data_IF_714777680312
#
_entry.id   IF_714777680312
#
_cell.length_a   1.000
_cell.length_b   1.000
_cell.length_c   1.000
_cell.angle_alpha   90.00
_cell.angle_beta   90.00
_cell.angle_gamma   90.00
#
_symmetry.space_group_name_H-M   'P 1'
#
loop_
_entity.id
_entity.type
_entity.pdbx_description
1 polymer ?
#
# COMPACT_ATOMS: atom_id res chain seq x y z
N UNK A 1 -16.06 1.54 -3.62
CA UNK A 1 -17.30 2.50 -3.98
C UNK A 1 -17.82 3.29 -2.23
N UNK A 2 -17.92 4.89 -2.95
CA UNK A 2 -18.34 5.73 -2.27
C UNK A 2 -19.37 5.52 -1.95
N UNK A 3 -20.38 5.70 -1.19
CA UNK A 3 -21.52 5.20 -0.99
C UNK A 3 -22.45 6.78 -0.45
N UNK A 4 -23.53 6.94 -0.58
CA UNK A 4 -24.03 7.87 -0.05
C UNK A 4 -23.77 8.42 1.30
N UNK A 5 -23.74 9.85 2.10
CA UNK A 5 -22.85 9.87 3.13
C UNK A 5 -21.52 10.09 3.37
N UNK A 6 -20.74 9.28 2.59
CA UNK A 6 -19.14 9.01 2.48
C UNK A 6 -19.21 10.73 2.23
N UNK A 7 -17.62 10.98 3.27
CA UNK A 7 -16.98 12.31 2.82
C UNK A 7 -15.65 12.02 2.81
N UNK A 8 -15.12 12.06 1.19
CA UNK A 8 -14.00 12.27 0.29
C UNK A 8 -12.94 13.31 0.71
N UNK A 9 -11.52 13.21 1.19
CA UNK A 9 -10.82 14.58 0.72
C UNK A 9 -11.10 15.88 0.23
N UNK A 10 -11.08 17.27 0.79
CA UNK A 10 -11.26 18.34 0.79
C UNK A 10 -13.24 18.39 0.87
N UNK A 11 -13.44 17.85 2.02
CA UNK A 11 -15.13 17.71 2.28
C UNK A 11 -16.34 17.74 0.98
N UNK A 12 -15.45 16.54 0.27
CA UNK A 12 -16.62 16.58 -0.93
C UNK A 12 -17.36 15.34 0.02
N UNK A 13 -18.47 15.46 0.24
CA UNK A 13 -19.95 14.64 0.53
C UNK A 13 -20.31 14.30 -0.24
N UNK A 14 -21.13 13.03 -0.80
CA UNK A 14 -21.38 12.03 -1.77
C UNK A 14 -22.35 12.21 -1.18
N UNK A 15 -23.64 12.41 -2.48
CA UNK A 15 -25.10 12.76 -2.14
C UNK A 15 -25.31 11.88 -3.55
N UNK A 16 -26.81 11.39 -3.50
CA UNK A 16 -27.29 10.89 -4.39
C UNK A 16 -28.14 12.00 -5.53
N UNK A 17 -27.64 11.73 -7.05
CA UNK A 17 -27.58 12.71 -8.06
C UNK A 17 -28.33 12.26 -9.16
N UNK A 18 -29.14 12.81 -9.72
CA UNK A 18 -29.07 12.58 -11.35
C UNK A 18 -28.44 13.44 -12.37
N UNK A 19 -27.37 12.11 -13.37
CA UNK A 19 -26.38 12.18 -13.71
C UNK A 19 -27.07 12.15 -15.48
N UNK A 20 -26.83 12.96 -16.18
CA UNK A 20 -27.46 13.43 -17.41
C UNK A 20 -28.79 12.43 -17.51
N UNK A 21 -29.98 12.40 -16.53
CA UNK A 21 -31.29 11.78 -16.50
C UNK A 21 -30.94 10.56 -15.67
N UNK A 22 -29.84 10.16 -15.95
CA UNK A 22 -29.77 8.80 -14.79
C UNK A 22 -29.59 8.89 -13.44
N UNK A 23 -30.42 7.92 -12.44
CA UNK A 23 -29.99 8.23 -11.27
C UNK A 23 -28.66 7.70 -10.81
N UNK A 24 -28.11 8.11 -9.88
CA UNK A 24 -26.62 7.99 -9.51
C UNK A 24 -26.62 7.90 -7.85
N UNK A 25 -26.25 6.93 -6.97
CA UNK A 25 -26.46 6.33 -5.73
C UNK A 25 -24.90 6.26 -5.28
N UNK A 26 -24.00 6.86 -5.68
CA UNK A 26 -22.57 6.74 -5.40
C UNK A 26 -21.50 7.02 -6.71
N UNK A 27 -20.32 6.80 -6.33
CA UNK A 27 -19.45 7.23 -7.18
C UNK A 27 -18.15 5.78 -7.07
N UNK A 28 -17.62 5.64 -8.35
CA UNK A 28 -16.90 4.97 -8.65
C UNK A 28 -15.47 5.95 -7.97
N UNK A 29 -14.37 5.58 -7.20
CA UNK A 29 -13.22 6.04 -7.21
C UNK A 29 -11.88 6.37 -8.17
N UNK A 30 -11.25 6.75 -8.25
CA UNK A 30 -9.86 6.63 -8.37
C UNK A 30 -8.62 7.18 -7.25
N UNK A 31 -7.50 6.48 -7.76
CA UNK A 31 -6.64 6.94 -6.61
C UNK A 31 -6.57 8.52 -6.10
N UNK A 32 -6.54 9.14 -6.56
CA UNK A 32 -6.45 10.89 -6.38
C UNK A 32 -7.87 10.81 -5.49
N UNK A 33 -8.73 10.90 -6.39
CA UNK A 33 -10.29 10.98 -5.63
C UNK A 33 -10.04 10.50 -3.78
N UNK A 34 -8.85 9.50 -3.16
CA UNK A 34 -8.94 8.74 -2.15
C UNK A 34 -7.73 9.42 -1.52
N UNK A 35 -6.92 10.13 -2.21
CA UNK A 35 -5.60 10.61 -1.67
C UNK A 35 -4.60 9.59 -1.76
N UNK A 36 -4.64 8.77 -2.66
CA UNK A 36 -3.51 7.63 -2.19
C UNK A 36 -2.33 7.88 -3.47
N UNK A 37 -2.62 8.47 -4.22
CA UNK A 37 -1.56 9.31 -5.46
C UNK A 37 -2.32 9.74 -6.21
N UNK A 38 -1.49 10.98 -7.11
CA UNK A 38 -1.95 11.26 -8.26
C UNK A 38 -2.36 11.13 -9.54
N UNK A 39 -2.50 9.79 -9.83
CA UNK A 39 -3.22 9.22 -10.75
C UNK A 39 -4.32 9.25 -10.90
N UNK A 40 -4.79 9.85 -12.09
CA UNK A 40 -6.56 9.96 -12.24
C UNK A 40 -6.25 9.62 -13.71
N UNK A 41 -6.15 8.68 -14.25
CA UNK A 41 -5.95 7.64 -15.49
C UNK A 41 -7.53 7.54 -15.78
N UNK A 42 -7.97 7.03 -14.43
CA UNK A 42 -9.40 5.81 -14.20
C UNK A 42 -9.61 5.88 -12.72
N UNK A 43 -10.77 4.64 -12.74
CA UNK A 43 -11.12 4.06 -11.70
C UNK A 43 -9.88 3.13 -10.96
N UNK A 44 -10.32 2.91 -9.46
CA UNK A 44 -9.41 1.93 -9.21
C UNK A 44 -10.21 0.42 -9.31
N UNK A 45 -9.18 -0.27 -10.22
CA UNK A 45 -9.61 -1.78 -10.38
C UNK A 45 -8.88 -2.50 -9.29
N UNK A 46 -9.65 -3.10 -8.79
CA UNK A 46 -9.23 -4.08 -7.55
C UNK A 46 -9.17 -5.49 -7.77
N UNK A 47 -8.24 -6.67 -7.08
CA UNK A 47 -7.71 -7.42 -7.38
C UNK A 47 -9.27 -8.41 -7.46
N UNK A 48 -9.46 -9.46 -8.32
CA UNK A 48 -10.95 -10.24 -8.61
C UNK A 48 -11.47 -11.13 -7.61
N UNK A 49 -10.89 -11.25 -6.58
CA UNK A 49 -10.85 -11.92 -5.01
C UNK A 49 -11.03 -11.12 -3.97
N UNK A 50 -11.32 -9.42 -4.57
CA UNK A 50 -11.61 -8.27 -3.42
C UNK A 50 -12.96 -8.55 -2.51
N UNK A 51 -12.94 -8.77 -1.17
CA UNK A 51 -14.17 -8.87 -0.81
C UNK A 51 -15.31 -7.41 -0.77
N UNK A 52 -16.79 -8.15 -1.22
CA UNK A 52 -17.67 -7.33 -1.49
C UNK A 52 -18.09 -6.52 0.11
N UNK A 53 -18.74 -5.40 0.41
CA UNK A 53 -18.92 -4.82 1.27
C UNK A 53 -17.71 -4.43 2.44
N UNK A 54 -16.35 -4.94 2.57
CA UNK A 54 -15.26 -4.34 3.16
C UNK A 54 -15.05 -3.07 2.96
N UNK A 55 -14.35 -2.28 3.80
CA UNK A 55 -14.40 -0.81 3.98
C UNK A 55 -12.30 -0.56 2.72
N UNK A 56 -12.58 0.08 1.82
CA UNK A 56 -11.69 -0.30 1.53
C UNK A 56 -9.89 0.79 2.72
N UNK A 57 -10.33 0.79 3.24
CA UNK A 57 -9.18 1.20 4.11
C UNK A 57 -8.70 -0.22 4.70
N UNK A 58 -9.54 -0.72 5.54
CA UNK A 58 -8.97 -2.31 5.92
C UNK A 58 -8.43 -2.98 4.72
N UNK A 59 -9.24 -2.92 3.91
CA UNK A 59 -8.99 -3.67 2.51
C UNK A 59 -7.30 -3.24 2.02
N UNK A 60 -7.05 -2.35 1.66
CA UNK A 60 -5.92 -1.74 1.13
C UNK A 60 -4.92 -1.59 2.44
N UNK A 61 -5.33 -1.53 3.74
CA UNK A 61 -4.63 -0.66 5.10
C UNK A 61 -3.99 0.10 4.78
N UNK A 62 -5.06 1.67 4.45
CA UNK A 62 -4.79 2.62 4.42
C UNK A 62 -4.81 3.52 5.46
N UNK A 63 -4.87 3.07 6.57
CA UNK A 63 -4.58 4.01 7.88
C UNK A 63 -3.09 3.41 8.53
N UNK A 64 -2.42 3.70 7.68
CA UNK A 64 -0.60 3.21 7.86
C UNK A 64 0.06 4.72 7.30
N UNK A 65 1.46 4.98 7.79
CA UNK A 65 2.28 5.79 8.02
C UNK A 65 3.07 5.78 7.03
N UNK A 66 3.55 6.31 6.21
CA UNK A 66 5.40 7.03 5.79
C UNK A 66 6.40 7.30 6.76
N UNK A 67 7.03 6.85 7.27
CA UNK A 67 8.40 7.71 8.37
C UNK A 67 9.00 7.60 6.91
N UNK A 68 9.63 8.82 7.20
CA UNK A 68 10.84 9.41 6.57
C UNK A 68 12.13 9.43 7.32
N UNK A 69 13.04 8.97 7.44
CA UNK A 69 14.44 8.88 8.01
C UNK A 69 15.46 9.16 7.61
N UNK A 70 16.37 10.06 8.06
CA UNK A 70 18.02 10.54 7.65
C UNK A 70 18.82 9.85 8.39
N UNK A 71 19.36 9.12 7.30
CA UNK A 71 20.09 8.06 7.50
C UNK A 71 21.78 8.69 7.29
N UNK A 72 22.69 8.25 8.67
CA UNK A 72 23.90 8.93 8.33
C UNK A 72 24.70 7.77 7.69
N UNK A 73 25.77 8.12 7.33
CA UNK A 73 26.96 6.98 6.57
C UNK A 73 27.53 6.09 7.55
N UNK A 74 27.58 5.87 8.86
CA UNK A 74 27.63 5.00 9.36
C UNK A 74 26.78 4.24 9.95
N UNK A 75 25.56 4.33 9.23
CA UNK A 75 24.28 3.11 9.15
C UNK A 75 23.90 2.78 8.00
N UNK A 76 25.01 2.40 7.23
CA UNK A 76 24.80 1.86 5.93
C UNK A 76 23.88 0.65 5.94
N UNK A 77 23.75 -0.18 6.98
CA UNK A 77 22.56 -1.29 7.67
C UNK A 77 21.28 -1.17 7.42
N UNK A 78 20.62 0.70 8.08
CA UNK A 78 19.50 0.79 8.03
C UNK A 78 18.94 1.82 6.59
N UNK A 79 19.49 1.41 5.48
CA UNK A 79 19.01 1.46 4.10
C UNK A 79 17.82 1.10 3.68
N UNK A 80 17.48 -0.19 4.19
CA UNK A 80 16.32 -1.34 4.06
C UNK A 80 15.68 -1.48 5.01
N UNK A 81 14.27 -2.46 4.69
CA UNK A 81 13.30 -2.46 5.89
C UNK A 81 13.87 -3.61 6.72
N UNK A 82 14.94 -4.47 6.70
CA UNK A 82 15.27 -5.20 8.07
C UNK A 82 16.54 -4.55 8.65
N UNK A 83 17.04 -3.70 8.03
CA UNK A 83 18.09 -3.03 8.57
C UNK A 83 17.30 -2.24 9.67
N UNK A 84 16.08 -1.60 9.53
CA UNK A 84 15.35 -0.58 10.45
C UNK A 84 14.56 -1.40 11.35
N UNK A 85 14.10 -2.77 10.71
CA UNK A 85 13.40 -3.11 11.34
C UNK A 85 14.31 -4.19 12.83
N UNK A 86 15.76 -4.29 12.51
CA UNK A 86 16.53 -4.85 13.46
C UNK A 86 16.86 -4.08 14.60
N UNK A 87 16.97 -2.44 14.01
CA UNK A 87 17.25 -1.37 14.95
C UNK A 87 16.14 -1.63 16.44
N UNK A 88 15.26 -1.22 15.49
CA UNK A 88 13.85 -1.42 16.52
C UNK A 88 13.72 -2.28 17.19
N UNK A 89 14.04 -3.59 16.53
CA UNK A 89 13.75 -5.07 17.14
C UNK A 89 14.84 -5.05 18.58
N UNK A 90 16.15 -4.71 18.47
CA UNK A 90 16.98 -4.39 19.50
C UNK A 90 16.78 -3.60 20.42
N UNK A 91 15.98 -2.40 20.39
CA UNK A 91 15.52 -1.32 21.10
C UNK A 91 14.17 -1.87 21.79
N UNK A 92 13.54 -2.46 21.63
CA UNK A 92 12.16 -2.88 21.94
C UNK A 92 12.25 -4.52 22.77
N UNK A 93 13.26 -4.95 22.77
CA UNK A 93 14.13 -6.14 23.10
C UNK A 93 13.08 -7.42 22.46
N UNK A 94 12.70 -7.42 21.37
CA UNK A 94 12.07 -7.71 20.93
C UNK A 94 12.55 -8.56 19.46
N UNK A 95 12.21 -10.07 19.30
CA UNK A 95 12.73 -11.03 18.50
C UNK A 95 12.26 -10.51 16.97
N UNK A 96 13.31 -10.49 15.90
CA UNK A 96 13.30 -10.09 14.51
C UNK A 96 12.58 -10.93 14.02
N UNK A 97 11.16 -10.55 13.42
CA UNK A 97 10.41 -12.10 12.16
C UNK A 97 11.06 -11.74 10.79
N UNK A 98 11.48 -12.28 10.26
CA UNK A 98 11.92 -12.37 9.17
C UNK A 98 11.56 -13.07 7.89
N UNK A 99 11.10 -12.71 6.84
CA UNK A 99 10.22 -13.30 6.13
C UNK A 99 10.87 -14.74 5.35
N UNK A 100 9.55 -15.71 5.11
CA UNK A 100 11.02 -17.20 4.80
C UNK A 100 10.98 -16.81 3.42
N UNK A 101 12.50 -17.21 3.40
CA UNK A 101 12.85 -17.11 1.72
C UNK A 101 13.34 -18.66 1.57
N UNK A 102 12.64 -19.09 0.88
CA UNK A 102 13.08 -20.96 0.50
C UNK A 102 13.91 -20.54 -0.65
N UNK A 103 15.19 -21.57 -0.82
CA UNK A 103 16.19 -22.02 -1.69
C UNK A 103 15.53 -21.97 -2.98
N UNK A 104 16.14 -21.27 -4.31
CA UNK A 104 15.83 -21.60 -5.27
C UNK A 104 16.87 -22.33 -5.92
N UNK A 105 16.34 -23.53 -6.63
CA UNK A 105 17.37 -24.13 -7.51
C UNK A 105 18.07 -23.49 -8.79
N UNK A 106 18.71 -23.72 -8.62
CA UNK A 106 20.21 -22.76 -10.05
C UNK A 106 19.88 -23.44 -11.54
N UNK A 107 19.00 -22.38 -12.28
CA UNK A 107 18.39 -23.64 -13.64
C UNK A 107 19.84 -23.55 -14.84
N UNK A 108 20.85 -22.79 -14.33
CA UNK A 108 22.08 -22.78 -15.11
C UNK A 108 23.30 -23.54 -14.81
N UNK A 109 24.09 -24.19 -15.20
CA UNK A 109 25.21 -24.82 -14.81
C UNK A 109 26.43 -23.87 -14.80
N UNK A 110 26.11 -22.82 -15.90
CA UNK A 110 27.56 -21.96 -15.82
C UNK A 110 28.42 -21.95 -14.71
N UNK A 111 29.59 -21.94 -14.24
CA UNK A 111 30.91 -21.62 -13.35
C UNK A 111 32.19 -20.48 -13.91
N UNK A 112 31.59 -19.79 -13.36
CA UNK A 112 33.16 -18.90 -13.28
C UNK A 112 34.40 -19.45 -12.30
N UNK A 113 35.53 -19.30 -12.66
CA UNK A 113 36.81 -19.66 -11.75
C UNK A 113 37.22 -18.45 -11.51
N UNK A 114 36.87 -18.44 -9.84
CA UNK A 114 37.45 -17.01 -9.34
C UNK A 114 38.77 -17.33 -8.87
N UNK A 115 40.02 -16.39 -9.39
CA UNK A 115 41.48 -16.64 -9.36
C UNK A 115 42.10 -15.91 -7.73
#
# INVERSE_FOLDING_TARGET
MATIGAILPGDFKIKAAKLRGEPSEGMLCSFSELGISDDHSGIIELPADAPLGTDIREYLKLDDNTIEISVTPNRADCLGIIGVARDVAVLNKAPLQEPEMAPVTATISDTLRLR
#
